data_IF_358405764962
#
_entry.id   IF_358405764962
#
_cell.length_a   1.000
_cell.length_b   1.000
_cell.length_c   1.000
_cell.angle_alpha   90.00
_cell.angle_beta   90.00
_cell.angle_gamma   90.00
#
_symmetry.space_group_name_H-M   'P 1'
#
loop_
_entity.id
_entity.type
_entity.pdbx_description
1 polymer ?
#
# COMPACT_ATOMS: atom_id res chain seq x y z
N UNK A 1 -26.83 15.53 31.67
CA UNK A 1 -25.58 16.34 32.16
C UNK A 1 -23.95 15.95 30.96
N UNK A 2 -24.56 15.05 30.29
CA UNK A 2 -23.55 14.92 28.80
C UNK A 2 -23.91 15.68 28.20
N UNK A 3 -24.75 16.38 28.06
CA UNK A 3 -25.82 17.63 26.66
C UNK A 3 -25.08 18.81 27.60
N UNK A 4 -25.01 18.73 28.56
CA UNK A 4 -24.51 20.13 29.55
C UNK A 4 -22.56 20.11 29.41
N UNK A 5 -21.95 19.42 29.41
CA UNK A 5 -20.91 19.12 28.94
C UNK A 5 -20.94 19.81 27.22
N UNK A 6 -21.56 19.05 26.47
CA UNK A 6 -20.92 19.10 24.66
C UNK A 6 -21.62 21.16 24.96
N UNK A 7 -22.62 21.45 25.24
CA UNK A 7 -23.07 22.61 25.43
C UNK A 7 -21.89 23.53 26.09
N UNK A 8 -21.24 23.53 26.61
CA UNK A 8 -20.35 24.13 27.57
C UNK A 8 -19.10 23.89 26.81
N UNK A 9 -18.78 22.85 25.98
CA UNK A 9 -17.73 22.77 24.70
C UNK A 9 -18.01 23.72 23.86
N UNK A 10 -19.32 23.73 22.92
CA UNK A 10 -19.42 24.17 22.23
C UNK A 10 -19.78 25.98 22.44
N UNK A 11 -19.92 26.10 23.86
CA UNK A 11 -19.66 27.87 24.34
C UNK A 11 -17.92 28.62 24.51
N UNK A 12 -17.18 27.36 23.92
CA UNK A 12 -15.66 27.95 24.31
C UNK A 12 -15.40 27.65 26.05
N UNK A 13 -16.00 26.97 26.93
CA UNK A 13 -15.77 27.05 28.85
C UNK A 13 -15.26 25.88 28.69
N UNK A 14 -14.16 25.64 28.58
CA UNK A 14 -13.42 24.33 28.45
C UNK A 14 -12.99 24.21 29.75
N UNK A 15 -13.26 25.04 31.19
CA UNK A 15 -12.88 25.18 32.38
C UNK A 15 -13.98 24.77 33.03
N UNK A 16 -15.46 25.31 32.80
CA UNK A 16 -16.78 24.62 33.12
C UNK A 16 -16.85 23.21 32.77
N UNK A 17 -16.20 22.95 31.48
CA UNK A 17 -16.86 21.97 30.95
C UNK A 17 -15.69 20.51 31.44
N UNK A 18 -14.40 20.73 32.04
CA UNK A 18 -13.74 20.23 32.91
C UNK A 18 -14.38 19.63 34.21
N UNK A 19 -14.81 20.68 34.65
CA UNK A 19 -15.32 21.05 35.98
C UNK A 19 -17.07 19.75 36.48
N UNK A 20 -17.33 19.77 35.52
CA UNK A 20 -18.57 18.72 34.74
C UNK A 20 -18.14 17.64 34.40
N UNK A 21 -17.07 17.70 33.74
CA UNK A 21 -16.49 15.99 33.27
C UNK A 21 -15.82 15.53 35.11
N UNK A 22 -15.31 15.67 35.60
CA UNK A 22 -14.95 15.39 37.10
C UNK A 22 -16.14 14.68 37.51
N UNK A 23 -17.22 15.33 37.31
CA UNK A 23 -18.66 14.29 38.33
C UNK A 23 -18.98 13.96 37.91
N UNK A 24 -18.69 13.05 36.40
CA UNK A 24 -19.24 11.85 35.89
C UNK A 24 -18.31 10.40 35.61
N UNK A 25 -18.80 9.31 35.86
CA UNK A 25 -18.17 7.95 35.76
C UNK A 25 -16.68 8.21 34.38
N UNK A 26 -15.27 8.54 35.03
CA UNK A 26 -14.53 8.39 34.02
C UNK A 26 -14.42 7.33 32.50
N UNK A 27 -14.95 6.31 32.88
CA UNK A 27 -15.25 5.13 31.98
C UNK A 27 -16.38 5.17 31.15
N UNK A 28 -16.95 6.21 31.07
CA UNK A 28 -18.20 6.06 29.77
C UNK A 28 -17.34 6.77 28.96
N UNK A 29 -17.88 6.08 27.81
CA UNK A 29 -17.14 6.86 26.05
C UNK A 29 -17.29 7.96 25.81
N UNK A 30 -18.18 8.71 26.50
CA UNK A 30 -18.68 9.99 25.86
C UNK A 30 -17.81 10.96 26.57
N UNK A 31 -17.79 10.70 27.99
CA UNK A 31 -17.01 11.35 29.36
C UNK A 31 -15.07 11.59 28.81
N UNK A 32 -15.01 10.35 28.08
CA UNK A 32 -13.68 10.17 27.27
C UNK A 32 -13.53 10.52 26.32
N UNK A 33 -14.73 10.81 25.23
CA UNK A 33 -14.47 11.67 24.22
C UNK A 33 -14.52 12.98 24.44
N UNK A 34 -15.37 13.29 25.57
CA UNK A 34 -15.44 15.05 26.12
C UNK A 34 -14.13 15.46 26.74
N UNK A 35 -13.58 14.74 27.50
CA UNK A 35 -12.15 14.58 28.04
C UNK A 35 -10.67 15.06 26.89
N UNK A 36 -10.78 14.23 25.90
CA UNK A 36 -10.03 13.94 24.75
C UNK A 36 -10.47 15.82 24.10
N UNK A 37 -11.65 15.77 23.42
CA UNK A 37 -11.72 17.42 23.60
C UNK A 37 -11.46 18.45 24.20
N UNK A 38 -11.61 18.41 25.51
CA UNK A 38 -11.19 19.69 26.28
C UNK A 38 -9.64 19.26 26.35
N UNK A 39 -8.88 18.64 26.42
CA UNK A 39 -7.47 18.43 26.33
C UNK A 39 -7.04 18.56 25.35
N UNK A 40 -7.42 17.89 23.97
CA UNK A 40 -7.26 19.16 22.78
C UNK A 40 -7.08 20.83 22.35
N UNK A 41 -8.18 21.02 23.32
CA UNK A 41 -8.24 22.61 23.06
C UNK A 41 -7.81 23.26 24.21
N UNK A 42 -7.00 22.51 25.68
CA UNK A 42 -6.07 23.17 26.89
C UNK A 42 -4.68 22.91 26.23
N UNK A 43 -4.39 22.51 24.97
CA UNK A 43 -3.07 22.30 24.10
C UNK A 43 -2.45 21.01 24.84
N UNK A 44 -3.26 20.36 25.44
CA UNK A 44 -2.76 18.35 26.20
C UNK A 44 -2.87 17.83 25.11
N UNK A 45 -1.78 17.73 24.09
CA UNK A 45 -2.10 17.20 22.56
C UNK A 45 -1.78 15.74 22.79
N UNK A 46 -0.93 14.99 23.98
CA UNK A 46 -0.59 13.75 24.32
C UNK A 46 -1.68 13.02 24.71
N UNK A 47 -2.22 13.55 25.57
CA UNK A 47 -3.21 13.11 26.47
C UNK A 47 -4.41 13.04 25.64
N UNK A 48 -4.76 14.13 24.92
CA UNK A 48 -5.82 14.15 23.82
C UNK A 48 -5.81 12.68 22.84
N UNK A 49 -4.74 12.61 22.49
CA UNK A 49 -4.58 11.88 21.49
C UNK A 49 -4.52 10.36 22.21
N UNK A 50 -4.05 10.07 23.20
CA UNK A 50 -3.96 8.84 23.95
C UNK A 50 -5.78 8.34 24.21
N UNK A 51 -6.22 9.35 24.80
CA UNK A 51 -7.84 9.02 24.79
C UNK A 51 -8.58 8.70 23.33
N UNK A 52 -8.40 9.73 22.58
CA UNK A 52 -8.82 9.38 21.01
C UNK A 52 -8.77 7.98 20.49
N UNK A 53 -7.07 7.15 20.55
CA UNK A 53 -7.00 5.92 20.33
C UNK A 53 -7.61 5.24 21.27
N UNK A 54 -7.76 5.41 22.32
CA UNK A 54 -8.00 4.26 23.40
C UNK A 54 -9.77 4.16 23.18
N UNK A 55 -10.77 5.19 22.76
CA UNK A 55 -11.75 5.53 22.01
C UNK A 55 -11.73 4.52 20.52
N UNK A 56 -10.90 4.49 19.89
CA UNK A 56 -10.63 3.62 18.46
C UNK A 56 -10.36 2.06 19.08
N UNK A 57 -10.02 2.04 20.04
CA UNK A 57 -9.42 0.43 20.12
C UNK A 57 -10.44 -0.22 20.66
N UNK A 58 -11.78 0.09 21.16
CA UNK A 58 -12.87 -0.21 22.37
C UNK A 58 -13.86 -0.02 21.10
N UNK A 59 -14.95 -0.95 20.59
CA UNK A 59 -16.74 -0.38 19.95
C UNK A 59 -17.52 -0.04 20.78
N UNK A 60 -17.15 1.58 20.91
CA UNK A 60 -18.61 2.64 21.53
C UNK A 60 -19.51 3.07 20.55
N UNK A 61 -19.65 2.41 19.10
CA UNK A 61 -20.73 3.13 17.88
C UNK A 61 -20.01 3.76 17.48
N UNK A 62 -20.26 3.90 16.55
CA UNK A 62 -19.94 4.49 15.42
C UNK A 62 -19.75 6.27 15.60
N UNK A 63 -20.64 6.71 15.82
CA UNK A 63 -20.66 8.24 16.33
C UNK A 63 -19.69 9.07 17.46
N UNK A 64 -18.56 7.67 18.13
CA UNK A 64 -17.91 8.26 19.16
C UNK A 64 -16.78 7.82 18.28
N UNK A 65 -16.57 6.75 17.65
CA UNK A 65 -15.27 6.50 16.80
C UNK A 65 -15.39 7.70 15.23
N UNK A 66 -16.14 7.88 14.90
CA UNK A 66 -16.18 9.31 14.15
C UNK A 66 -15.56 10.81 14.53
N UNK A 67 -16.28 11.11 15.57
CA UNK A 67 -15.69 11.74 16.38
C UNK A 67 -14.22 12.35 16.89
N UNK A 68 -13.87 10.89 17.39
CA UNK A 68 -12.48 10.33 18.01
C UNK A 68 -11.59 10.34 16.78
N UNK A 69 -12.17 10.15 15.70
CA UNK A 69 -11.03 10.24 14.34
C UNK A 69 -10.99 11.17 13.69
N UNK A 70 -11.94 12.43 13.73
CA UNK A 70 -12.32 13.76 13.69
C UNK A 70 -10.96 14.49 14.62
N UNK A 71 -11.02 13.98 15.66
CA UNK A 71 -10.33 14.38 16.78
C UNK A 71 -9.05 14.32 16.34
N UNK A 72 -8.08 12.74 16.27
CA UNK A 72 -6.87 12.83 15.70
C UNK A 72 -6.46 13.28 14.51
N UNK A 73 -7.90 13.61 13.58
CA UNK A 73 -7.08 14.21 12.08
C UNK A 73 -6.74 15.63 12.75
N UNK A 74 -7.52 16.37 13.40
CA UNK A 74 -7.24 17.79 13.97
C UNK A 74 -6.10 18.12 14.56
N UNK A 75 -5.41 16.93 16.11
CA UNK A 75 -4.41 17.13 15.78
C UNK A 75 -2.86 16.54 15.49
N UNK A 76 -2.98 15.90 14.44
CA UNK A 76 -2.22 15.14 12.87
C UNK A 76 -1.99 16.68 12.24
N UNK A 77 -2.53 17.19 12.33
CA UNK A 77 -2.94 18.87 11.16
C UNK A 77 -1.90 19.73 12.62
N UNK A 78 -2.10 20.04 13.21
CA UNK A 78 -1.84 20.80 14.75
C UNK A 78 -0.34 20.26 15.06
N UNK A 79 0.22 19.34 15.52
CA UNK A 79 1.24 18.59 15.80
C UNK A 79 2.11 17.62 14.97
N UNK A 80 2.43 18.47 13.75
CA UNK A 80 3.73 18.13 13.33
C UNK A 80 4.91 18.46 13.72
N UNK A 81 5.97 17.85 14.41
CA UNK A 81 7.10 18.33 14.71
C UNK A 81 7.87 18.64 13.83
N UNK A 82 8.16 20.11 13.88
CA UNK A 82 9.57 20.26 12.93
C UNK A 82 10.95 19.15 12.87
N UNK A 83 10.52 18.68 11.59
CA UNK A 83 12.03 17.90 11.43
C UNK A 83 13.29 18.52 12.11
N UNK A 84 13.99 17.63 13.20
CA UNK A 84 15.20 18.15 13.45
C UNK A 84 16.24 18.61 12.47
N UNK A 85 16.47 19.94 12.59
CA UNK A 85 17.38 20.90 11.41
C UNK A 85 18.95 19.61 10.97
N UNK A 86 18.93 18.27 10.59
CA UNK A 86 20.08 18.54 9.77
C UNK A 86 20.45 19.72 8.33
N UNK A 87 21.01 20.68 8.97
CA UNK A 87 20.81 21.61 7.66
C UNK A 87 21.62 21.15 6.63
N UNK A 88 20.95 20.70 5.92
CA UNK A 88 21.25 20.30 4.05
C UNK A 88 20.16 21.14 3.64
N UNK A 89 21.20 21.84 2.39
CA UNK A 89 20.58 23.01 1.67
C UNK A 89 19.05 23.20 1.11
N UNK A 90 18.57 23.61 1.72
CA UNK A 90 17.06 24.54 1.02
C UNK A 90 17.10 24.28 -0.82
N UNK A 91 16.82 23.10 -0.99
CA UNK A 91 16.27 22.80 -2.51
C UNK A 91 15.68 21.50 -2.32
N UNK A 92 14.49 21.11 -2.68
CA UNK A 92 14.25 19.26 -3.00
C UNK A 92 14.96 19.29 -3.80
N UNK A 93 15.32 17.75 -3.63
CA UNK A 93 16.45 17.06 -4.51
C UNK A 93 15.27 17.17 -5.69
N UNK A 94 16.81 17.73 -7.12
CA UNK A 94 16.07 17.35 -8.06
C UNK A 94 16.07 15.84 -8.50
N UNK A 95 14.76 15.40 -8.52
CA UNK A 95 14.24 14.39 -9.38
C UNK A 95 15.34 13.85 -10.24
N UNK A 96 16.13 12.82 -9.89
CA UNK A 96 17.73 12.96 -11.27
C UNK A 96 16.90 12.90 -12.82
N UNK A 97 16.93 13.60 -13.59
CA UNK A 97 16.73 14.35 -15.17
C UNK A 97 17.00 13.07 -15.71
N UNK A 98 15.69 12.23 -16.58
CA UNK A 98 16.24 11.11 -17.45
C UNK A 98 17.84 10.28 -17.15
N UNK A 99 17.64 9.40 -15.99
CA UNK A 99 19.25 8.86 -15.90
C UNK A 99 19.10 7.52 -16.42
N UNK A 100 20.25 6.76 -16.58
CA UNK A 100 20.38 5.73 -17.10
C UNK A 100 19.48 4.72 -16.24
N UNK A 101 18.92 3.81 -17.28
CA UNK A 101 18.10 2.60 -16.11
C UNK A 101 18.96 1.88 -15.23
N UNK A 102 18.59 1.80 -13.67
CA UNK A 102 19.41 1.43 -12.64
C UNK A 102 19.97 0.06 -12.97
N UNK A 103 20.88 -0.28 -13.03
CA UNK A 103 21.43 -1.39 -13.24
C UNK A 103 21.89 -2.04 -11.64
N UNK A 104 21.28 -3.46 -11.39
CA UNK A 104 21.80 -4.06 -10.25
C UNK A 104 23.10 -4.01 -9.99
N UNK A 105 23.75 -3.07 -9.05
CA UNK A 105 24.97 -3.52 -8.30
C UNK A 105 24.78 -5.14 -7.97
N UNK A 106 25.98 -5.40 -8.53
CA UNK A 106 26.80 -6.42 -7.80
C UNK A 106 26.03 -7.07 -6.37
N UNK A 107 25.15 -7.56 -5.73
CA UNK A 107 24.83 -7.72 -5.13
C UNK A 107 26.08 -8.90 -3.99
N UNK A 108 25.94 -8.66 -2.41
CA UNK A 108 26.25 -9.22 -1.88
C UNK A 108 26.01 -11.22 -2.14
N UNK A 109 26.91 -12.04 -2.04
CA UNK A 109 26.71 -13.15 -2.28
C UNK A 109 25.79 -14.23 -1.07
N UNK A 110 25.51 -13.20 -0.06
CA UNK A 110 24.84 -13.70 0.76
C UNK A 110 23.52 -13.12 1.03
N UNK A 111 23.20 -12.21 -0.14
CA UNK A 111 21.86 -11.19 0.27
C UNK A 111 20.81 -12.15 -0.09
N UNK A 112 19.92 -12.24 0.66
CA UNK A 112 18.73 -12.61 0.54
C UNK A 112 17.63 -12.59 -0.45
N UNK A 113 17.53 -13.61 -1.47
CA UNK A 113 16.91 -13.56 -2.44
C UNK A 113 15.67 -14.41 -2.80
N UNK A 114 15.13 -14.05 -3.79
CA UNK A 114 14.09 -14.84 -4.18
C UNK A 114 13.71 -15.50 -5.62
N UNK A 115 12.89 -16.56 -5.73
CA UNK A 115 12.86 -17.25 -6.92
C UNK A 115 11.35 -17.17 -7.51
N UNK A 116 11.02 -17.16 -8.38
CA UNK A 116 9.95 -16.66 -8.84
C UNK A 116 9.53 -17.23 -10.30
N UNK A 117 8.79 -18.54 -10.62
CA UNK A 117 7.84 -19.20 -11.38
C UNK A 117 7.41 -18.27 -12.07
N UNK A 118 7.13 -18.21 -13.50
CA UNK A 118 6.51 -17.38 -14.63
C UNK A 118 5.32 -18.34 -15.10
N UNK A 119 4.05 -17.71 -15.11
CA UNK A 119 2.77 -18.70 -16.25
C UNK A 119 3.68 -19.74 -17.26
N UNK A 120 3.38 -20.98 -17.56
CA UNK A 120 3.45 -21.11 -18.88
C UNK A 120 2.44 -22.04 -19.38
N UNK A 121 2.24 -21.93 -20.88
CA UNK A 121 1.37 -22.59 -21.45
C UNK A 121 0.84 -24.20 -21.25
N UNK A 122 -0.18 -24.76 -20.85
CA UNK A 122 -0.80 -25.98 -20.79
C UNK A 122 0.56 -27.33 -21.06
N UNK A 123 0.05 -26.50 -22.72
CA UNK A 123 0.63 -27.68 -23.75
C UNK A 123 2.25 -28.04 -23.65
N UNK A 124 3.27 -26.91 -22.86
CA UNK A 124 4.59 -26.54 -22.74
C UNK A 124 4.80 -27.40 -21.45
N UNK A 125 3.92 -27.32 -19.89
CA UNK A 125 4.32 -28.02 -19.01
C UNK A 125 4.73 -29.52 -18.59
N UNK A 126 4.36 -30.33 -19.40
CA UNK A 126 5.26 -31.72 -19.36
C UNK A 126 6.29 -31.88 -19.61
N UNK A 127 7.32 -30.69 -20.66
CA UNK A 127 8.20 -30.89 -20.84
C UNK A 127 9.64 -29.99 -20.02
N UNK A 128 8.56 -29.01 -19.26
CA UNK A 128 9.04 -28.05 -18.94
C UNK A 128 9.13 -28.52 -17.21
N UNK A 129 8.22 -29.40 -17.14
CA UNK A 129 8.64 -30.15 -15.45
C UNK A 129 9.56 -31.25 -15.61
N UNK A 130 9.92 -31.87 -16.81
CA UNK A 130 11.37 -32.98 -16.96
C UNK A 130 12.51 -31.86 -16.47
N UNK A 131 12.98 -30.89 -17.54
CA UNK A 131 13.56 -29.56 -17.62
C UNK A 131 13.87 -29.60 -15.92
N UNK A 132 12.76 -29.26 -15.25
CA UNK A 132 12.30 -28.30 -14.00
C UNK A 132 13.34 -29.29 -12.89
N UNK A 133 12.41 -30.52 -13.04
CA UNK A 133 13.20 -31.58 -12.30
C UNK A 133 14.46 -32.14 -12.36
N UNK A 134 14.92 -31.72 -13.39
CA UNK A 134 16.57 -32.06 -13.23
C UNK A 134 17.57 -31.01 -12.82
N UNK A 135 17.10 -29.55 -12.63
CA UNK A 135 17.68 -28.60 -12.26
C UNK A 135 17.28 -28.08 -10.88
N UNK A 136 16.29 -28.86 -10.42
CA UNK A 136 15.84 -28.59 -8.83
C UNK A 136 16.50 -30.35 -8.30
N UNK A 137 16.75 -31.32 -8.82
CA UNK A 137 17.02 -32.61 -8.31
C UNK A 137 15.40 -33.29 -7.44
N UNK A 138 13.87 -33.51 -8.58
CA UNK A 138 13.19 -34.04 -7.71
C UNK A 138 12.30 -34.70 -8.51
N UNK A 139 10.83 -35.32 -8.43
CA UNK A 139 10.82 -36.01 -9.47
C UNK A 139 9.66 -34.98 -10.13
N UNK A 140 9.55 -35.78 -11.35
CA UNK A 140 8.81 -34.71 -12.46
C UNK A 140 7.72 -34.50 -12.38
N UNK A 141 6.35 -35.33 -11.48
CA UNK A 141 5.16 -34.92 -10.93
C UNK A 141 5.47 -33.61 -9.79
N UNK A 142 5.85 -34.10 -9.19
CA UNK A 142 5.95 -33.12 -8.15
C UNK A 142 6.47 -31.24 -8.71
N UNK A 143 7.38 -31.70 -9.65
CA UNK A 143 7.97 -30.34 -10.45
C UNK A 143 6.85 -29.87 -10.97
N UNK A 144 6.08 -30.65 -11.79
CA UNK A 144 5.02 -30.02 -12.45
C UNK A 144 3.62 -29.46 -11.52
N UNK A 145 3.53 -29.59 -10.56
CA UNK A 145 2.73 -29.10 -9.36
C UNK A 145 3.53 -27.82 -9.21
N UNK A 146 4.58 -27.36 -9.20
CA UNK A 146 5.18 -25.92 -8.88
C UNK A 146 5.32 -25.13 -10.31
N UNK A 147 5.01 -25.85 -11.11
CA UNK A 147 5.08 -24.77 -12.69
C UNK A 147 3.59 -23.86 -12.76
N UNK A 148 3.46 -22.85 -12.75
CA UNK A 148 2.47 -22.50 -13.02
C UNK A 148 1.79 -22.18 -14.10
N UNK A 149 0.11 -22.55 -14.26
CA UNK A 149 -0.23 -21.96 -15.66
C UNK A 149 -0.76 -20.53 -16.11
N UNK A 150 -1.17 -19.60 -14.35
CA UNK A 150 -1.38 -18.41 -15.00
C UNK A 150 -0.40 -18.11 -13.33
N UNK A 151 -0.43 -16.60 -13.78
CA UNK A 151 0.13 -15.71 -12.55
C UNK A 151 1.60 -16.49 -12.05
N UNK A 152 2.21 -15.44 -11.52
CA UNK A 152 3.71 -15.26 -11.02
C UNK A 152 3.41 -16.59 -9.80
N UNK A 153 4.40 -17.11 -8.83
CA UNK A 153 4.17 -17.97 -8.10
C UNK A 153 5.83 -17.72 -7.51
N UNK A 154 6.13 -17.47 -6.42
CA UNK A 154 6.76 -17.92 -5.13
C UNK A 154 6.97 -19.54 -5.38
N UNK A 155 8.49 -19.56 -5.46
CA UNK A 155 8.96 -21.06 -5.80
C UNK A 155 9.19 -20.91 -4.46
N UNK A 156 10.90 -20.66 -4.20
CA UNK A 156 11.84 -20.13 -2.77
C UNK A 156 12.44 -19.23 -2.63
N UNK A 157 12.98 -18.99 -1.21
CA UNK A 157 14.26 -17.80 -1.09
C UNK A 157 15.34 -18.70 -0.79
N UNK A 158 16.01 -17.71 -0.78
CA UNK A 158 17.59 -18.29 -0.34
C UNK A 158 18.83 -17.25 -0.34
N UNK A 159 20.19 -17.90 -0.34
CA UNK A 159 20.98 -16.79 -0.62
C UNK A 159 21.25 -16.50 -2.31
N UNK A 160 21.78 -15.37 -3.08
CA UNK A 160 22.03 -14.93 -3.70
C UNK A 160 23.27 -15.71 -4.84
N UNK A 161 23.76 -15.96 -4.38
CA UNK A 161 24.40 -17.34 -5.31
C UNK A 161 23.74 -18.67 -5.66
N UNK A 162 23.19 -18.59 -4.68
CA UNK A 162 22.20 -20.21 -4.70
C UNK A 162 20.96 -19.89 -5.64
N UNK A 163 19.99 -18.65 -5.38
CA UNK A 163 19.51 -18.35 -6.25
C UNK A 163 19.55 -17.50 -7.27
N UNK A 164 20.21 -17.28 -7.87
CA UNK A 164 20.85 -16.45 -9.19
C UNK A 164 21.18 -18.21 -10.23
N UNK A 165 21.94 -19.07 -9.45
CA UNK A 165 22.63 -20.55 -10.31
C UNK A 165 21.24 -20.95 -10.46
N UNK A 166 20.32 -21.16 -9.77
CA UNK A 166 18.95 -21.73 -9.91
C UNK A 166 17.94 -21.41 -11.50
N UNK A 167 18.09 -20.12 -11.26
CA UNK A 167 17.83 -18.91 -11.86
C UNK A 167 18.30 -18.99 -13.09
N UNK A 168 19.87 -18.95 -13.39
CA UNK A 168 20.29 -18.94 -14.39
C UNK A 168 19.91 -20.42 -15.45
N UNK A 169 20.00 -21.54 -14.52
CA UNK A 169 19.97 -22.51 -14.95
C UNK A 169 18.34 -23.15 -15.54
N UNK A 170 17.54 -22.83 -14.75
CA UNK A 170 15.78 -22.92 -15.63
C UNK A 170 16.07 -21.56 -16.72
N UNK A 171 16.23 -20.77 -16.86
CA UNK A 171 16.45 -19.66 -17.77
C UNK A 171 16.97 -20.19 -19.11
N UNK A 172 18.23 -20.81 -19.08
CA UNK A 172 19.21 -21.36 -19.64
C UNK A 172 18.73 -23.08 -20.76
N UNK A 173 17.13 -23.42 -20.13
CA UNK A 173 16.19 -24.49 -20.54
C UNK A 173 15.33 -24.36 -20.97
N UNK A 174 15.09 -22.67 -21.08
CA UNK A 174 13.14 -22.42 -21.10
C UNK A 174 12.42 -22.07 -20.53
N UNK A 175 12.40 -22.51 -19.06
CA UNK A 175 11.73 -21.83 -18.47
C UNK A 175 11.58 -20.30 -18.01
N UNK A 176 10.62 -19.96 -18.34
CA UNK A 176 10.19 -18.34 -17.62
C UNK A 176 10.43 -18.55 -16.16
N UNK A 177 11.53 -17.69 -15.60
CA UNK A 177 11.58 -17.45 -14.19
C UNK A 177 12.31 -16.20 -13.94
N UNK A 178 11.97 -15.96 -12.66
CA UNK A 178 12.66 -14.33 -12.37
C UNK A 178 13.48 -14.47 -11.17
N UNK A 179 14.04 -14.12 -10.69
CA UNK A 179 15.55 -13.70 -9.34
C UNK A 179 15.46 -12.73 -8.99
N UNK A 180 15.49 -12.40 -7.78
CA UNK A 180 16.06 -10.70 -7.56
C UNK A 180 16.59 -11.16 -5.65
N UNK A 181 17.57 -10.31 -5.44
CA UNK A 181 17.62 -10.20 -4.08
C UNK A 181 16.92 -8.90 -3.63
N UNK A 182 16.33 -9.07 -2.37
CA UNK A 182 15.22 -8.28 -2.13
C UNK A 182 16.12 -6.84 -1.62
N UNK A 183 17.17 -6.56 -1.59
CA UNK A 183 18.13 -5.24 -1.36
C UNK A 183 17.85 -4.28 -2.84
N UNK A 184 17.83 -5.42 -3.72
CA UNK A 184 17.19 -4.69 -4.65
C UNK A 184 16.10 -3.40 -4.63
N UNK A 185 14.91 -4.04 -4.18
CA UNK A 185 13.81 -3.91 -3.59
C UNK A 185 14.00 -2.17 -2.63
N UNK A 186 14.92 -2.15 -2.03
CA UNK A 186 15.35 -0.62 -1.31
C UNK A 186 15.61 0.24 -2.47
N UNK A 187 16.18 -0.13 -3.53
CA UNK A 187 17.05 0.73 -4.27
C UNK A 187 15.98 1.51 -4.89
N UNK A 188 14.69 0.99 -5.11
CA UNK A 188 13.96 1.89 -5.85
C UNK A 188 12.82 2.71 -4.90
N UNK A 189 12.81 3.87 -5.82
CA UNK A 189 12.67 5.05 -4.94
C UNK A 189 10.76 4.84 -5.22
N UNK A 190 9.72 4.51 -4.22
CA UNK A 190 8.65 4.72 -3.91
C UNK A 190 8.10 6.05 -3.43
N UNK A 191 7.50 6.72 -4.27
CA UNK A 191 6.48 7.99 -4.35
C UNK A 191 4.67 7.68 -4.27
N UNK A 192 4.55 8.15 -3.02
CA UNK A 192 2.77 8.21 -2.63
C UNK A 192 2.19 9.42 -2.96
N UNK A 193 1.64 8.90 -4.67
CA UNK A 193 0.93 9.51 -5.15
C UNK A 193 -0.62 10.25 -4.31
N UNK A 194 -0.54 12.06 -4.11
CA UNK A 194 -1.50 12.15 -3.39
C UNK A 194 -2.59 12.46 -4.48
N UNK A 195 -2.18 13.36 -5.63
CA UNK A 195 -3.19 13.82 -6.54
C UNK A 195 -2.49 13.62 -8.03
N UNK A 196 -3.38 14.18 -8.75
CA UNK A 196 -2.97 14.62 -10.13
C UNK A 196 -2.95 16.54 -10.31
N UNK A 197 -1.76 16.97 -9.72
CA UNK A 197 -2.24 18.30 -10.00
C UNK A 197 -2.22 18.93 -11.75
N UNK A 198 -1.96 18.78 -12.31
CA UNK A 198 -2.29 19.28 -14.51
C UNK A 198 -1.53 17.72 -15.27
N UNK A 199 -2.11 17.74 -16.00
CA UNK A 199 -2.24 17.02 -17.17
C UNK A 199 -2.27 17.49 -18.47
N UNK A 200 -1.28 17.14 -18.96
CA UNK A 200 -1.45 17.65 -20.80
C UNK A 200 -0.96 16.02 -21.71
N UNK A 201 -1.17 16.30 -23.15
CA UNK A 201 -1.23 14.98 -24.00
C UNK A 201 0.15 13.92 -23.88
N UNK A 202 1.34 15.38 -23.23
CA UNK A 202 2.87 14.34 -23.43
C UNK A 202 3.16 14.12 -21.80
N UNK A 203 2.28 14.62 -20.99
CA UNK A 203 2.54 14.28 -19.45
C UNK A 203 1.90 14.68 -18.40
N UNK A 204 2.52 14.38 -16.79
CA UNK A 204 1.64 14.72 -16.05
C UNK A 204 2.44 15.57 -14.96
N UNK A 205 1.94 15.45 -13.70
CA UNK A 205 2.61 16.65 -12.84
C UNK A 205 1.73 15.75 -11.80
N UNK A 206 2.22 15.27 -10.73
CA UNK A 206 1.66 14.67 -9.40
C UNK A 206 2.06 15.21 -8.14
N UNK A 207 1.29 15.24 -7.21
CA UNK A 207 1.88 16.11 -5.63
C UNK A 207 1.64 15.21 -4.68
N UNK A 208 2.82 15.16 -4.25
CA UNK A 208 3.47 14.14 -3.32
C UNK A 208 3.73 14.65 -2.03
N UNK A 209 2.78 13.71 -0.97
CA UNK A 209 3.05 14.54 0.25
C UNK A 209 3.60 13.64 1.35
N UNK A 210 2.82 12.44 1.35
CA UNK A 210 2.89 11.54 2.38
C UNK A 210 4.56 10.81 2.39
N UNK A 211 4.91 10.60 3.43
CA UNK A 211 5.98 10.07 3.68
C UNK A 211 7.37 10.69 3.22
N UNK A 212 6.82 12.63 3.25
CA UNK A 212 8.27 13.39 2.78
C UNK A 212 8.33 14.33 3.65
N UNK A 213 9.67 14.95 4.06
CA UNK A 213 9.86 16.09 4.99
C UNK A 213 8.78 17.26 4.68
N UNK A 214 8.96 17.41 3.29
CA UNK A 214 8.57 18.39 2.29
C UNK A 214 7.35 18.01 1.58
N UNK A 215 6.28 17.94 1.71
CA UNK A 215 5.43 18.25 0.50
C UNK A 215 6.18 18.41 -1.16
N UNK A 216 5.58 18.15 -2.55
CA UNK A 216 6.19 18.41 -3.46
C UNK A 216 5.92 17.92 -4.86
N UNK A 217 5.86 19.04 -5.74
CA UNK A 217 4.94 18.00 -7.19
C UNK A 217 6.39 17.69 -8.14
N UNK A 218 6.18 16.10 -8.63
CA UNK A 218 6.63 15.65 -9.39
C UNK A 218 6.42 15.70 -11.14
N UNK A 219 6.87 16.13 -11.80
CA UNK A 219 6.65 15.57 -13.54
C UNK A 219 7.14 14.37 -14.17
N UNK A 220 6.21 13.83 -15.26
CA UNK A 220 6.99 12.95 -16.15
C UNK A 220 6.14 13.10 -17.02
N UNK A 221 6.90 12.24 -18.26
CA UNK A 221 6.10 12.07 -19.46
C UNK A 221 5.34 10.72 -19.69
N UNK A 222 3.94 10.71 -20.51
CA UNK A 222 3.48 9.48 -20.02
C UNK A 222 4.10 8.31 -20.79
N UNK A 223 5.70 8.58 -21.61
CA UNK A 223 5.95 7.81 -22.59
C UNK A 223 6.91 7.14 -21.76
N UNK A 224 7.00 7.48 -20.25
CA UNK A 224 8.25 7.45 -19.18
C UNK A 224 7.65 6.38 -18.56
N UNK A 225 6.51 5.73 -18.73
CA UNK A 225 6.00 4.79 -17.57
C UNK A 225 6.01 3.70 -19.17
N UNK A 226 6.60 2.49 -18.37
CA UNK A 226 6.88 1.57 -18.91
C UNK A 226 5.71 0.27 -18.78
N UNK A 227 5.24 0.54 -17.59
CA UNK A 227 4.50 -0.55 -16.50
C UNK A 227 3.57 -0.33 -15.82
N UNK A 228 2.18 -0.78 -16.04
CA UNK A 228 1.07 -0.48 -14.72
C UNK A 228 0.67 -1.50 -14.08
N UNK A 229 1.21 -1.41 -12.49
CA UNK A 229 0.61 -2.52 -11.37
C UNK A 229 0.09 -2.34 -10.82
N UNK A 230 -1.35 -3.64 -10.48
CA UNK A 230 -3.02 -3.31 -10.25
C UNK A 230 -2.61 -4.45 -8.88
N UNK A 231 -3.12 -3.81 -7.54
CA UNK A 231 -3.45 -5.03 -6.81
C UNK A 231 -4.68 -4.57 -6.23
N UNK A 232 -5.58 -5.77 -5.32
CA UNK A 232 -6.00 -5.81 -4.23
C UNK A 232 -6.11 -6.65 -3.05
N UNK A 233 -5.97 -5.58 -1.60
CA UNK A 233 -5.35 -5.77 -0.78
C UNK A 233 -6.31 -5.82 0.52
N UNK A 234 -6.23 -6.93 0.82
CA UNK A 234 -7.22 -7.37 1.94
C UNK A 234 -7.47 -6.54 3.24
N UNK A 235 -8.96 -6.25 3.57
CA UNK A 235 -8.98 -5.36 4.94
C UNK A 235 -9.26 -6.77 5.62
N UNK A 236 -8.81 -6.87 6.46
CA UNK A 236 -9.32 -8.12 7.65
C UNK A 236 -9.69 -6.91 8.48
N UNK A 237 -11.28 -7.64 9.37
CA UNK A 237 -11.68 -7.05 10.73
C UNK A 237 -11.98 -8.67 11.41
N UNK A 238 -11.90 -8.36 12.77
CA UNK A 238 -12.72 -9.67 13.84
C UNK A 238 -14.21 -9.29 14.02
N UNK A 239 -14.99 -10.07 13.12
CA UNK A 239 -16.42 -10.27 13.09
C UNK A 239 -17.04 -11.18 14.38
N UNK A 240 -18.10 -11.20 14.80
CA UNK A 240 -19.05 -11.56 15.52
C UNK A 240 -19.85 -12.93 15.07
N UNK A 241 -19.39 -13.55 14.22
CA UNK A 241 -20.36 -14.56 13.62
C UNK A 241 -21.13 -15.96 14.48
N UNK A 242 -22.31 -15.97 14.55
CA UNK A 242 -22.76 -17.29 14.98
C UNK A 242 -22.62 -18.55 14.48
N UNK A 243 -22.41 -19.58 14.94
CA UNK A 243 -21.62 -20.72 14.47
C UNK A 243 -23.28 -21.85 14.00
N UNK A 244 -22.99 -22.73 13.50
CA UNK A 244 -24.27 -23.56 13.29
C UNK A 244 -25.12 -23.35 14.59
N UNK A 245 -24.79 -23.61 15.93
CA UNK A 245 -25.14 -24.26 17.25
C UNK A 245 -25.79 -22.54 17.89
N UNK A 246 -25.57 -21.98 17.01
CA UNK A 246 -26.10 -20.33 17.49
C UNK A 246 -25.17 -19.62 18.81
N UNK A 247 -23.83 -19.96 18.74
CA UNK A 247 -22.63 -19.67 19.87
C UNK A 247 -22.43 -18.53 18.64
N UNK A 248 -21.91 -17.49 19.95
CA UNK A 248 -20.57 -16.62 19.11
C UNK A 248 -19.43 -16.83 19.06
N UNK A 249 -18.91 -16.80 17.56
CA UNK A 249 -17.75 -16.84 17.65
C UNK A 249 -16.69 -16.15 16.89
N UNK A 250 -16.07 -15.54 17.43
CA UNK A 250 -15.10 -14.61 16.51
C UNK A 250 -14.62 -15.27 15.73
N UNK A 251 -14.30 -14.73 14.81
CA UNK A 251 -13.92 -15.09 13.17
C UNK A 251 -13.07 -13.55 12.93
N UNK A 252 -12.24 -13.80 11.97
CA UNK A 252 -11.61 -12.99 11.17
C UNK A 252 -12.10 -12.75 9.26
N UNK A 253 -12.32 -11.88 8.95
CA UNK A 253 -13.15 -12.00 7.39
C UNK A 253 -13.20 -10.66 6.74
N UNK A 254 -12.79 -10.69 5.67
CA UNK A 254 -12.42 -9.79 4.95
C UNK A 254 -13.46 -8.85 4.28
N UNK A 255 -13.63 -7.47 5.16
CA UNK A 255 -14.32 -6.27 4.87
C UNK A 255 -14.46 -5.59 3.79
N UNK A 256 -13.30 -5.37 2.84
CA UNK A 256 -12.75 -4.21 2.05
C UNK A 256 -11.39 -4.77 1.23
N UNK A 257 -11.45 -3.90 0.27
CA UNK A 257 -10.24 -4.52 -0.44
C UNK A 257 -9.46 -2.79 -0.33
N UNK A 258 -8.25 -2.71 -0.43
CA UNK A 258 -7.75 -1.67 -0.61
C UNK A 258 -6.98 -1.73 -1.83
N UNK A 259 -7.43 -0.89 -2.95
CA UNK A 259 -7.29 -0.67 -4.06
C UNK A 259 -5.49 0.06 -4.57
N UNK A 260 -4.47 -0.17 -5.36
CA UNK A 260 -3.31 -0.16 -5.44
C UNK A 260 -2.72 0.08 -6.78
N UNK A 261 -2.16 1.19 -7.11
CA UNK A 261 -1.82 1.29 -9.13
C UNK A 261 -0.29 1.95 -8.86
N UNK A 262 0.58 1.01 -9.17
CA UNK A 262 1.84 1.58 -9.38
C UNK A 262 2.13 1.54 -10.68
N UNK A 263 2.49 3.05 -10.97
CA UNK A 263 3.12 3.02 -12.45
C UNK A 263 4.81 3.45 -12.35
N UNK A 264 5.40 2.67 -13.61
CA UNK A 264 6.94 2.54 -13.31
C UNK A 264 7.56 3.40 -13.99
N UNK A 265 8.44 4.13 -13.32
CA UNK A 265 9.74 4.99 -14.21
C UNK A 265 10.73 4.24 -13.93
N UNK A 266 11.49 3.45 -14.71
CA UNK A 266 12.25 3.14 -14.50
C UNK A 266 13.43 3.64 -14.78
N UNK A 267 13.54 4.25 -16.14
CA UNK A 267 14.52 5.54 -16.03
C UNK A 267 15.03 6.80 -15.27
N UNK A 268 13.85 6.49 -14.05
CA UNK A 268 13.87 7.82 -12.65
C UNK A 268 13.92 6.90 -11.41
N UNK A 269 14.34 5.64 -11.63
CA UNK A 269 14.53 4.70 -10.78
C UNK A 269 13.64 5.02 -9.91
N UNK A 270 11.97 4.88 -9.99
CA UNK A 270 11.04 5.38 -9.27
C UNK A 270 9.67 4.57 -9.72
N UNK A 271 8.85 4.34 -8.51
CA UNK A 271 7.68 3.77 -9.03
C UNK A 271 6.36 5.06 -8.39
N UNK A 272 5.78 4.96 -9.01
CA UNK A 272 4.20 6.55 -8.34
C UNK A 272 3.80 5.66 -7.96
N UNK A 273 2.73 5.73 -6.82
CA UNK A 273 2.12 4.93 -6.33
C UNK A 273 0.59 5.37 -5.77
N UNK A 274 -0.40 5.32 -6.28
CA UNK A 274 -1.77 5.63 -5.93
C UNK A 274 -2.16 4.36 -5.34
N UNK A 275 -2.48 4.86 -4.27
CA UNK A 275 -3.94 4.64 -3.23
C UNK A 275 -5.15 4.63 -3.25
N UNK A 276 -6.01 3.82 -3.10
CA UNK A 276 -7.69 4.81 -2.72
C UNK A 276 -7.78 5.62 -1.92
N UNK A 277 -7.60 4.87 -0.64
CA UNK A 277 -7.14 5.29 1.26
C UNK A 277 -6.63 7.03 1.06
N UNK A 278 -5.46 7.22 -0.09
CA UNK A 278 -4.93 8.42 0.31
C UNK A 278 -5.23 9.23 -0.49
N UNK A 279 -5.02 8.82 -1.90
CA UNK A 279 -5.63 9.39 -2.92
C UNK A 279 -6.69 10.71 -3.01
N UNK A 280 -6.19 12.19 -2.95
CA UNK A 280 -7.41 13.18 -2.87
C UNK A 280 -7.86 13.44 -3.68
N UNK A 281 -8.75 12.64 -4.29
CA UNK A 281 -10.08 12.95 -5.02
C UNK A 281 -10.65 14.05 -5.73
N UNK A 282 -10.67 14.82 -4.26
CA UNK A 282 -11.32 15.92 -4.46
C UNK A 282 -10.45 17.37 -4.47
N UNK A 283 -9.06 16.84 -4.95
CA UNK A 283 -8.04 18.25 -5.49
C UNK A 283 -7.65 17.61 -6.86
N UNK A 284 -6.83 18.76 -7.56
CA UNK A 284 -6.31 18.38 -8.71
C UNK A 284 -6.97 18.56 -9.57
N UNK A 285 -6.70 17.88 -11.10
CA UNK A 285 -7.68 17.94 -12.25
C UNK A 285 -8.58 17.22 -11.70
N UNK A 286 -9.53 17.60 -12.29
CA UNK A 286 -10.99 16.75 -12.91
C UNK A 286 -10.48 14.93 -13.87
N UNK A 287 -10.83 13.93 -13.37
CA UNK A 287 -10.28 12.74 -13.87
C UNK A 287 -11.43 12.52 -14.83
N UNK A 288 -12.57 13.73 -15.14
CA UNK A 288 -13.37 13.03 -16.56
C UNK A 288 -12.94 12.93 -17.67
N UNK A 289 -12.80 11.52 -18.17
CA UNK A 289 -12.43 11.12 -19.51
C UNK A 289 -13.92 11.75 -20.97
N UNK A 290 -13.33 11.36 -21.94
CA UNK A 290 -14.59 11.00 -23.24
C UNK A 290 -15.32 9.74 -23.22
N UNK A 291 -14.70 9.23 -22.67
CA UNK A 291 -15.20 7.82 -21.93
C UNK A 291 -15.64 7.23 -20.36
N UNK A 292 -15.27 8.17 -19.48
CA UNK A 292 -16.12 7.84 -18.54
C UNK A 292 -17.79 8.40 -18.09
N UNK A 293 -18.06 7.09 -18.07
CA UNK A 293 -19.45 6.87 -17.10
C UNK A 293 -20.58 8.16 -17.21
N UNK A 294 -21.18 9.12 -17.85
CA UNK A 294 -21.62 10.71 -17.17
C UNK A 294 -22.91 10.47 -16.03
N UNK A 295 -22.92 9.21 -15.37
CA UNK A 295 -23.91 8.97 -14.55
C UNK A 295 -23.94 7.99 -13.37
N UNK A 296 -23.18 8.46 -12.21
CA UNK A 296 -22.94 7.76 -11.01
C UNK A 296 -23.41 8.29 -9.65
N UNK A 297 -24.53 8.22 -9.01
CA UNK A 297 -25.18 9.41 -8.31
C UNK A 297 -24.00 8.86 -7.29
N UNK A 298 -23.55 10.46 -6.31
CA UNK A 298 -22.97 10.94 -5.19
C UNK A 298 -21.59 10.10 -4.98
N UNK A 299 -20.71 10.91 -5.25
CA UNK A 299 -19.42 9.96 -5.79
C UNK A 299 -18.32 9.06 -4.83
N UNK A 300 -19.16 7.95 -4.75
CA UNK A 300 -18.26 7.24 -3.42
C UNK A 300 -16.68 7.27 -3.82
N UNK A 301 -15.47 6.73 -3.10
CA UNK A 301 -14.21 6.29 -3.44
C UNK A 301 -14.05 5.73 -4.58
N UNK A 302 -14.69 4.55 -4.59
CA UNK A 302 -14.57 4.13 -5.27
C UNK A 302 -15.61 3.72 -6.48
N UNK A 303 -16.33 4.71 -6.76
CA UNK A 303 -16.48 4.99 -8.47
C UNK A 303 -15.41 6.00 -8.51
N UNK A 304 -14.70 6.94 -7.82
CA UNK A 304 -13.63 7.65 -8.14
C UNK A 304 -12.29 7.29 -8.58
N UNK A 305 -12.33 5.78 -7.77
CA UNK A 305 -11.19 5.16 -8.53
C UNK A 305 -11.14 4.49 -9.66
N UNK A 306 -12.65 4.24 -9.98
CA UNK A 306 -12.94 3.64 -11.11
C UNK A 306 -12.41 4.68 -12.07
N UNK A 307 -13.13 5.71 -12.18
CA UNK A 307 -12.60 7.30 -13.09
C UNK A 307 -10.99 6.82 -13.18
N UNK A 308 -10.47 7.24 -12.07
CA UNK A 308 -8.51 6.92 -12.27
C UNK A 308 -8.38 5.77 -13.05
N UNK A 309 -9.13 4.63 -12.71
CA UNK A 309 -8.22 3.54 -13.48
C UNK A 309 -8.82 3.90 -15.16
N UNK A 310 -9.49 4.67 -15.62
CA UNK A 310 -10.23 4.75 -16.98
C UNK A 310 -9.52 5.82 -17.42
N UNK A 311 -9.21 6.89 -16.36
CA UNK A 311 -8.41 7.94 -16.75
C UNK A 311 -6.74 7.54 -17.46
N UNK A 312 -6.14 6.43 -16.45
CA UNK A 312 -4.61 5.97 -16.34
C UNK A 312 -4.74 5.13 -17.93
N UNK A 313 -5.78 4.57 -18.09
CA UNK A 313 -6.58 3.60 -19.88
C UNK A 313 -6.55 4.46 -20.65
N UNK A 314 -6.86 5.63 -20.36
CA UNK A 314 -6.66 6.97 -21.43
C UNK A 314 -5.50 7.36 -22.05
N UNK A 315 -4.55 7.67 -20.90
CA UNK A 315 -3.02 7.85 -21.08
C UNK A 315 -2.39 6.78 -21.24
N UNK A 316 -2.34 5.34 -20.86
CA UNK A 316 -1.45 4.47 -21.07
C UNK A 316 -2.33 3.56 -21.85
N UNK A 317 -2.33 3.33 -23.53
CA UNK A 317 -3.09 2.51 -23.66
C UNK A 317 -2.28 1.64 -24.34
N UNK A 318 -1.47 1.52 -24.35
CA UNK A 318 -0.27 0.90 -24.86
C UNK A 318 0.76 0.31 -23.91
N UNK A 319 0.65 0.36 -22.31
CA UNK A 319 1.60 -0.10 -21.19
C UNK A 319 0.68 -1.23 -21.05
N UNK A 320 1.65 -2.25 -20.65
CA UNK A 320 1.44 -3.63 -20.04
C UNK A 320 0.62 -3.35 -18.62
N UNK A 321 -0.25 -3.82 -18.61
CA UNK A 321 -0.94 -3.22 -17.45
C UNK A 321 -0.90 -5.16 -16.53
N UNK A 322 -0.21 -5.15 -15.16
CA UNK A 322 -0.06 -6.21 -14.08
C UNK A 322 -1.36 -6.54 -13.68
N UNK A 323 -2.02 -7.73 -13.01
CA UNK A 323 -3.24 -7.33 -12.07
C UNK A 323 -3.68 -8.69 -12.01
N UNK A 324 -2.52 -9.60 -11.61
CA UNK A 324 -2.16 -10.74 -11.16
C UNK A 324 -1.43 -11.07 -10.04
N UNK A 325 -1.85 -9.45 -8.80
CA UNK A 325 -1.39 -9.46 -7.77
C UNK A 325 -1.89 -10.20 -6.89
N UNK A 326 -3.07 -10.93 -6.73
CA UNK A 326 -3.72 -11.76 -5.82
C UNK A 326 -3.10 -13.12 -6.44
N UNK A 327 -3.48 -13.76 -7.04
CA UNK A 327 -2.85 -14.87 -7.30
C UNK A 327 -1.13 -15.27 -6.89
N UNK A 328 -0.76 -14.05 -6.94
CA UNK A 328 1.26 -14.24 -6.68
C UNK A 328 0.81 -14.58 -5.00
N UNK A 329 -0.17 -13.26 -4.60
CA UNK A 329 0.20 -12.82 -3.19
C UNK A 329 -0.45 -14.32 -2.08
N UNK A 330 -1.50 -15.22 -3.07
CA UNK A 330 -1.69 -16.41 -2.15
C UNK A 330 -0.58 -17.46 -2.24
N UNK A 331 1.23 -17.41 -3.29
CA UNK A 331 1.70 -18.27 -3.12
C UNK A 331 2.95 -17.40 -2.23
N UNK A 332 3.15 -16.32 -1.36
CA UNK A 332 3.91 -15.68 -0.72
C UNK A 332 3.37 -15.00 0.77
N UNK A 333 2.04 -15.39 1.12
CA UNK A 333 1.22 -14.65 2.21
C UNK A 333 2.10 -14.95 3.52
N UNK A 334 1.90 -16.21 3.50
CA UNK A 334 2.47 -17.32 4.72
C UNK A 334 4.12 -17.13 5.07
N UNK A 335 4.92 -16.83 3.85
CA UNK A 335 6.23 -16.67 4.03
C UNK A 335 6.36 -15.52 5.00
N UNK A 336 6.04 -15.31 6.23
CA UNK A 336 5.88 -14.03 6.84
C UNK A 336 7.34 -13.07 7.48
N UNK A 337 8.30 -14.26 7.71
CA UNK A 337 9.93 -13.81 7.79
C UNK A 337 10.31 -13.41 6.57
N UNK A 338 10.11 -13.78 5.60
CA UNK A 338 10.43 -13.13 3.84
C UNK A 338 9.87 -11.80 3.64
N UNK A 339 8.85 -11.82 4.32
CA UNK A 339 8.30 -10.70 3.73
C UNK A 339 8.04 -9.29 5.07
N UNK A 340 8.32 -9.82 6.11
CA UNK A 340 8.56 -8.44 7.44
C UNK A 340 9.93 -7.59 7.01
N UNK A 341 11.11 -8.06 6.59
CA UNK A 341 12.14 -7.15 6.69
C UNK A 341 11.71 -5.84 4.84
N UNK A 342 10.30 -6.21 4.26
CA UNK A 342 10.32 -5.45 2.97
C UNK A 342 9.67 -4.13 3.09
N UNK A 343 10.59 -3.06 2.90
CA UNK A 343 9.19 -1.96 3.79
C UNK A 343 8.41 -1.90 2.37
N UNK A 344 6.68 -2.05 3.04
CA UNK A 344 5.81 -2.05 2.56
C UNK A 344 5.35 -0.55 1.22
N UNK A 345 5.75 0.46 2.10
CA UNK A 345 5.22 1.79 1.57
C UNK A 345 3.95 1.55 1.59
N UNK A 346 3.27 1.69 2.17
CA UNK A 346 1.75 1.86 1.85
C UNK A 346 1.58 1.73 3.42
N UNK A 347 0.70 2.92 4.06
CA UNK A 347 0.07 3.05 4.88
C UNK A 347 -1.24 2.88 5.10
N UNK A 348 -1.57 0.92 5.09
CA UNK A 348 -3.12 1.05 5.98
C UNK A 348 -3.54 1.01 7.29
N UNK A 349 -4.49 1.72 7.30
CA UNK A 349 -4.80 1.88 8.70
C UNK A 349 -5.36 0.86 8.87
N UNK A 350 -4.80 -0.75 9.88
CA UNK A 350 -5.52 -1.95 9.52
C UNK A 350 -5.41 -2.02 11.27
N UNK A 351 -6.15 -2.56 11.71
CA UNK A 351 -5.72 -3.37 13.40
C UNK A 351 -4.72 -3.88 13.83
N UNK A 352 -3.78 -4.52 12.66
CA UNK A 352 -2.73 -5.93 12.81
C UNK A 352 -2.07 -5.19 11.20
N UNK A 353 -0.92 -5.62 11.20
CA UNK A 353 0.02 -5.16 10.08
C UNK A 353 -0.26 -6.82 9.02
N UNK A 354 -0.28 -6.59 7.68
CA UNK A 354 -0.75 -7.90 6.85
C UNK A 354 0.71 -8.08 5.75
N UNK A 355 0.67 -9.45 5.77
CA UNK A 355 1.69 -9.85 4.99
C UNK A 355 1.41 -9.38 3.35
N UNK A 356 0.18 -8.48 2.83
CA UNK A 356 0.04 -8.43 1.33
C UNK A 356 0.28 -7.26 1.16
N UNK A 357 0.92 -6.28 2.00
CA UNK A 357 1.24 -4.99 2.20
C UNK A 357 3.01 -4.86 1.22
N UNK A 358 3.71 -5.94 2.08
CA UNK A 358 5.01 -6.31 1.09
C UNK A 358 4.98 -7.07 0.18
N UNK A 359 4.31 -7.63 -0.12
CA UNK A 359 4.24 -9.05 -1.08
C UNK A 359 3.62 -7.85 -2.63
N UNK A 360 2.56 -7.05 -1.98
CA UNK A 360 2.54 -6.03 -2.93
C UNK A 360 3.65 -5.57 -3.61
N UNK A 361 4.46 -4.92 -2.68
CA UNK A 361 5.61 -4.34 -3.10
C UNK A 361 6.82 -5.05 -3.60
N UNK A 362 6.47 -6.02 -3.12
CA UNK A 362 7.90 -7.07 -3.60
C UNK A 362 7.08 -7.48 -5.13
N UNK A 363 6.00 -7.80 -5.32
CA UNK A 363 5.24 -7.99 -6.86
C UNK A 363 5.83 -7.06 -7.80
N UNK A 364 5.20 -5.58 -7.30
CA UNK A 364 5.48 -4.44 -8.09
C UNK A 364 6.83 -4.71 -8.27
N UNK A 365 7.95 -4.57 -7.30
CA UNK A 365 9.33 -4.31 -7.68
C UNK A 365 10.07 -5.02 -8.58
N UNK A 366 9.33 -6.59 -8.42
CA UNK A 366 9.48 -7.87 -9.56
C UNK A 366 9.49 -7.44 -10.16
N UNK A 367 8.24 -6.70 -10.95
CA UNK A 367 7.88 -6.56 -12.14
C UNK A 367 8.71 -5.19 -12.95
N UNK A 368 9.17 -4.25 -11.56
CA UNK A 368 10.07 -3.86 -11.89
C UNK A 368 11.88 -3.93 -12.41
N UNK A 369 12.00 -4.75 -11.81
CA UNK A 369 13.33 -5.09 -12.30
C UNK A 369 13.55 -5.90 -13.57
N UNK A 370 11.86 -6.68 -13.29
CA UNK A 370 12.34 -7.49 -14.72
C UNK A 370 12.06 -6.78 -16.21
N UNK A 371 11.81 -5.79 -16.06
CA UNK A 371 11.94 -4.57 -17.17
C UNK A 371 13.34 -3.70 -17.49
N UNK A 372 14.58 -4.39 -16.52
CA UNK A 372 15.30 -3.51 -16.26
C UNK A 372 16.51 -4.59 -17.62
N UNK A 373 16.42 -5.89 -16.89
CA UNK A 373 16.95 -7.31 -17.79
C UNK A 373 16.75 -7.56 -18.48
#
# INVERSE_FOLDING_TARGET
>A
MIKSVADAIARGDYLAAAQLLQTLPAHDPWVMLYTAQVQERSEEFEQAETLYRQLLKTDYGPKIATEARRGLQRLSEQHKPAPTLVAVSTAPPPLPSTGPAPTLSAPDSNATSVLILEPLPNAAKPEAARKFAQVMNIETYAARLFLPSRGWRFYRAGRWSEIAQYGQQLSAQGIPVCWLPLEALQQVQVLEVSYFQSVTPEGATVWVEQGQAQPFSCKFAWAEVTQRVSGLLPIFEQVVARDKQGKFQRKEEIQDHAQICDLHLPGRNTILRLYRGVYQFNQGISLSTPKAPQTLPEETSWANWKHLEAFLDYYLPTVPHWTDFTLFAETIVDQTDLLSPIPAHIDLFRREESCWDPAFHLYSGLIFWKNLN
#
